data_IF_175805400103
#
_entry.id   IF_175805400103
#
_cell.length_a   1.000
_cell.length_b   1.000
_cell.length_c   1.000
_cell.angle_alpha   90.00
_cell.angle_beta   90.00
_cell.angle_gamma   90.00
#
_symmetry.space_group_name_H-M   'P 1'
#
loop_
_entity.id
_entity.type
_entity.pdbx_description
1 polymer ?
#
# COMPACT_ATOMS: atom_id res chain seq x y z
N UNK A 1 -0.32 5.09 -14.76
CA UNK A 1 0.20 3.58 -14.76
C UNK A 1 1.06 3.05 -15.27
N UNK A 2 1.60 1.96 -14.70
CA UNK A 2 2.74 1.11 -15.92
C UNK A 2 1.55 0.55 -16.86
N UNK A 3 2.56 0.03 -17.42
CA UNK A 3 2.19 -0.90 -18.98
C UNK A 3 2.46 -2.25 -18.47
N UNK A 4 2.04 -3.24 -18.80
CA UNK A 4 2.08 -4.60 -19.05
C UNK A 4 2.13 -5.21 -17.29
N UNK A 5 1.17 -4.43 -16.38
CA UNK A 5 1.06 -5.09 -14.97
C UNK A 5 -0.54 -6.17 -15.46
N UNK A 6 -0.35 -7.22 -15.09
CA UNK A 6 -1.47 -8.13 -14.55
C UNK A 6 -2.01 -8.64 -13.22
N UNK A 7 -1.42 -7.93 -12.10
CA UNK A 7 -1.68 -7.82 -10.65
C UNK A 7 -1.56 -6.65 -9.92
N UNK A 8 -1.99 -6.43 -8.99
CA UNK A 8 -1.76 -5.79 -7.91
C UNK A 8 -1.97 -5.53 -6.09
N UNK A 9 -0.84 -5.39 -5.89
CA UNK A 9 -0.72 -5.86 -4.23
C UNK A 9 -0.35 -4.38 -3.58
N UNK A 10 -1.29 -4.56 -1.98
CA UNK A 10 -1.19 -3.28 -1.46
C UNK A 10 -0.60 -3.99 0.14
N UNK A 11 0.65 -2.82 0.55
CA UNK A 11 0.57 -3.51 1.92
C UNK A 11 0.90 -1.97 2.74
N UNK A 12 0.42 -1.54 3.64
CA UNK A 12 0.28 -0.64 4.70
C UNK A 12 0.84 -0.85 6.37
N UNK A 13 1.77 -0.01 6.52
CA UNK A 13 2.49 -0.41 8.01
C UNK A 13 2.75 1.06 8.66
N UNK A 14 2.59 1.04 10.18
CA UNK A 14 3.32 2.03 10.77
C UNK A 14 4.66 2.32 10.84
N UNK A 15 5.38 1.54 10.46
CA UNK A 15 7.08 1.22 10.29
C UNK A 15 7.57 1.23 8.93
N UNK A 16 8.43 1.28 8.74
CA UNK A 16 9.34 1.14 7.21
C UNK A 16 8.97 -0.48 7.25
N UNK A 17 8.57 -1.06 6.55
CA UNK A 17 8.34 -2.44 5.79
C UNK A 17 7.81 -2.78 6.60
N UNK A 18 6.81 -3.19 7.39
CA UNK A 18 5.61 -3.58 7.87
C UNK A 18 4.69 -3.54 7.17
N UNK A 19 3.74 -3.98 7.55
CA UNK A 19 2.33 -4.31 6.92
C UNK A 19 0.57 -4.59 7.82
N UNK A 20 0.88 -3.68 9.25
CA UNK A 20 -0.07 -3.97 10.35
C UNK A 20 -0.60 -3.33 9.98
N UNK A 21 -1.08 -2.59 9.12
CA UNK A 21 -2.24 -1.55 8.60
C UNK A 21 -3.33 -2.24 7.79
N UNK A 22 -2.36 -2.95 6.52
CA UNK A 22 -2.81 -3.46 5.90
C UNK A 22 -2.24 -4.20 4.88
N UNK A 23 -2.24 -5.54 4.52
CA UNK A 23 -1.99 -6.55 3.37
C UNK A 23 -2.56 -7.22 2.84
N UNK A 24 -2.91 -6.62 1.32
CA UNK A 24 -3.56 -7.86 0.03
C UNK A 24 -2.47 -7.83 -0.95
N UNK A 25 -3.18 -8.86 -2.05
CA UNK A 25 -3.32 -8.92 -3.04
C UNK A 25 -4.69 -8.19 -3.73
N UNK A 26 -4.75 -7.44 -4.90
CA UNK A 26 -5.81 -6.64 -5.34
C UNK A 26 -6.25 -7.45 -6.44
N UNK A 27 -5.44 -8.11 -7.09
CA UNK A 27 -5.90 -8.55 -8.27
C UNK A 27 -5.89 -7.08 -9.41
N UNK A 28 -6.50 -7.02 -10.53
CA UNK A 28 -6.68 -5.88 -11.11
C UNK A 28 -7.25 -4.60 -11.11
N UNK A 29 -7.53 -4.69 -9.63
CA UNK A 29 -8.05 -3.37 -8.95
C UNK A 29 -7.72 -2.49 -8.54
N UNK A 30 -7.82 -1.32 -8.79
CA UNK A 30 -6.86 -0.15 -8.71
C UNK A 30 -7.73 0.88 -7.32
N UNK A 31 -8.32 0.34 -6.59
CA UNK A 31 -8.36 1.07 -5.37
C UNK A 31 -9.00 0.26 -4.06
N UNK A 32 -8.92 0.66 -3.53
CA UNK A 32 -8.74 0.03 -1.99
C UNK A 32 -8.73 0.98 -0.91
N UNK A 33 -10.18 0.69 -0.24
CA UNK A 33 -10.39 1.75 1.23
C UNK A 33 -9.63 0.24 2.26
N UNK A 34 -9.35 1.44 3.17
CA UNK A 34 -8.21 1.05 4.32
C UNK A 34 -8.46 2.03 5.84
N UNK A 35 -8.91 1.54 6.47
CA UNK A 35 -9.19 2.29 7.63
C UNK A 35 -7.51 2.30 8.21
N UNK A 36 -7.28 3.41 8.55
CA UNK A 36 -5.65 3.75 8.87
C UNK A 36 -6.43 4.38 10.94
N UNK A 37 -4.98 4.69 11.62
CA UNK A 37 -5.27 5.24 12.89
C UNK A 37 -5.58 6.72 13.14
N UNK A 38 -5.76 7.41 13.78
CA UNK A 38 -6.18 8.93 13.91
C UNK A 38 -5.05 9.31 14.98
N UNK A 39 -4.16 8.79 15.27
CA UNK A 39 -2.72 9.14 16.04
C UNK A 39 -1.99 10.37 15.29
N UNK A 40 -2.34 10.59 14.21
CA UNK A 40 -1.37 11.23 13.58
C UNK A 40 0.28 10.72 13.41
N UNK A 41 0.60 9.45 13.30
CA UNK A 41 1.25 8.49 13.32
C UNK A 41 1.64 8.94 12.11
N UNK A 42 2.93 8.28 11.10
CA UNK A 42 3.38 7.43 9.86
C UNK A 42 2.50 6.70 9.39
N UNK A 43 2.55 6.26 8.14
CA UNK A 43 1.82 5.48 7.52
C UNK A 43 2.80 5.15 6.03
N UNK A 44 3.53 4.08 6.14
CA UNK A 44 4.75 3.48 4.98
C UNK A 44 3.21 2.80 4.49
N UNK A 45 3.21 2.80 2.72
CA UNK A 45 2.80 2.17 1.72
C UNK A 45 4.24 1.62 0.91
N UNK A 46 3.32 0.20 0.68
CA UNK A 46 3.73 -0.43 -0.46
C UNK A 46 3.48 -0.93 -1.54
N UNK A 47 3.17 -0.54 -2.82
CA UNK A 47 2.31 -1.20 -3.56
C UNK A 47 3.37 -1.48 -4.81
N UNK A 48 2.14 -3.32 -4.66
CA UNK A 48 3.57 -4.43 -5.56
C UNK A 48 2.57 -3.69 -7.12
N UNK A 49 3.68 -4.46 -8.14
CA UNK A 49 2.78 -4.54 -9.38
C UNK A 49 3.28 -5.61 -9.81
N UNK A 50 2.58 -6.74 -10.48
CA UNK A 50 3.16 -7.88 -11.07
C UNK A 50 3.20 -7.59 -12.37
N UNK A 51 4.49 -7.49 -12.79
CA UNK A 51 4.56 -8.11 -14.27
C UNK A 51 5.76 -8.37 -15.12
N UNK A 52 5.23 -9.28 -15.74
CA UNK A 52 6.07 -9.95 -16.64
C UNK A 52 6.46 -11.25 -15.68
N UNK A 53 5.70 -11.55 -14.26
CA UNK A 53 5.76 -12.60 -13.15
C UNK A 53 6.22 -12.05 -12.34
N UNK A 54 7.09 -11.03 -12.04
CA UNK A 54 7.84 -10.24 -10.99
C UNK A 54 7.51 -9.34 -10.53
N UNK A 55 7.06 -9.05 -9.01
CA UNK A 55 6.69 -8.51 -8.26
C UNK A 55 7.89 -7.25 -8.18
N UNK A 56 7.53 -5.57 -8.79
CA UNK A 56 8.13 -4.96 -8.56
C UNK A 56 7.34 -4.03 -8.00
N UNK A 57 7.74 -2.78 -6.96
CA UNK A 57 7.63 -2.27 -5.48
C UNK A 57 7.35 -0.84 -5.99
N UNK A 58 6.41 0.05 -4.90
CA UNK A 58 6.75 1.95 -5.22
C UNK A 58 6.54 2.05 -3.71
N UNK A 59 7.12 2.60 -3.10
CA UNK A 59 6.76 3.14 -1.56
C UNK A 59 6.50 4.21 -1.57
N UNK A 60 5.41 4.65 -0.61
CA UNK A 60 4.64 5.87 -0.53
C UNK A 60 4.67 6.04 0.75
N UNK A 61 4.82 7.28 1.53
CA UNK A 61 4.84 7.76 2.41
C UNK A 61 3.51 8.55 2.97
N UNK A 62 3.27 8.70 4.05
CA UNK A 62 2.05 9.09 4.33
C UNK A 62 1.89 9.96 6.09
N UNK A 63 1.20 10.56 6.38
CA UNK A 63 0.88 11.28 7.71
C UNK A 63 -0.52 10.91 8.07
N UNK A 64 -0.78 9.73 8.92
CA UNK A 64 -2.26 9.79 9.32
C UNK A 64 -2.69 11.17 9.85
N UNK A 65 -4.14 11.16 9.80
CA UNK A 65 -5.08 12.40 10.15
C UNK A 65 -5.16 12.27 11.50
N UNK A 66 -4.55 13.35 12.38
CA UNK A 66 -4.94 13.59 13.54
C UNK A 66 -5.84 13.92 14.44
N UNK A 67 -6.46 13.22 14.85
CA UNK A 67 -7.94 13.40 15.75
C UNK A 67 -7.25 14.52 16.32
N UNK A 68 -8.89 15.43 17.08
CA UNK A 68 -8.71 16.68 17.75
C UNK A 68 -9.12 16.28 19.58
#
# INVERSE_FOLDING_TARGET
AGSGVSQYAMWAGSTPGSYDLYAAVLGTNRTQAVTLPVDGGPVYVRLWSLMSGTWKFNDYFYTAFLAP
#
